data_IF_334507175191
#
_entry.id   IF_334507175191
#
_cell.length_a   1.000
_cell.length_b   1.000
_cell.length_c   1.000
_cell.angle_alpha   90.00
_cell.angle_beta   90.00
_cell.angle_gamma   90.00
#
_symmetry.space_group_name_H-M   'P 1'
#
loop_
_entity.id
_entity.type
_entity.pdbx_description
1 polymer ?
#
# COMPACT_ATOMS: atom_id res chain seq x y z
N UNK A 1 2.81 -5.03 -14.95
CA UNK A 1 1.58 -4.89 -14.89
C UNK A 1 1.19 -5.33 -14.13
N UNK A 2 -0.28 -5.40 -13.39
CA UNK A 2 -0.75 -5.18 -11.46
C UNK A 2 -1.79 -5.25 -11.79
N UNK A 3 -2.54 -5.89 -11.02
CA UNK A 3 -4.07 -6.51 -10.80
C UNK A 3 -4.34 -6.62 -9.49
N UNK A 4 -5.73 -6.80 -8.77
CA UNK A 4 -5.92 -7.29 -7.64
C UNK A 4 -7.43 -8.14 -7.92
N UNK A 5 -7.44 -8.90 -6.69
CA UNK A 5 -9.05 -9.82 -6.94
C UNK A 5 -9.26 -9.35 -4.73
N UNK A 6 -9.90 -9.14 -4.54
CA UNK A 6 -10.01 -9.36 -3.04
C UNK A 6 -11.46 -9.70 -2.71
N UNK A 7 -11.08 -11.12 -2.10
CA UNK A 7 -12.43 -11.55 -1.98
C UNK A 7 -12.77 -12.06 -0.36
N UNK A 8 -12.15 -11.54 0.40
CA UNK A 8 -12.39 -11.39 2.47
C UNK A 8 -13.79 -10.49 2.22
N UNK A 9 -14.45 -10.94 3.25
CA UNK A 9 -15.36 -10.10 3.48
C UNK A 9 -15.26 -8.67 4.66
N UNK A 10 -14.05 -8.55 5.08
CA UNK A 10 -14.31 -7.56 5.94
C UNK A 10 -12.53 -7.01 5.58
N UNK A 11 -12.00 -6.47 4.09
CA UNK A 11 -10.99 -6.40 3.63
C UNK A 11 -10.30 -4.99 4.41
N UNK A 12 -9.32 -5.02 4.76
CA UNK A 12 -8.56 -3.22 4.92
C UNK A 12 -7.12 -3.50 3.68
N UNK A 13 -7.08 -2.42 3.08
CA UNK A 13 -6.28 -2.78 1.61
C UNK A 13 -6.09 -1.13 1.37
N UNK A 14 -5.02 -0.49 0.76
CA UNK A 14 -4.76 0.95 0.23
C UNK A 14 -4.91 0.63 -1.28
N UNK A 15 -5.22 1.39 -2.18
CA UNK A 15 -5.06 2.45 -3.51
C UNK A 15 -4.97 0.81 -4.09
N UNK A 16 -6.12 0.40 -3.91
CA UNK A 16 -6.49 -0.93 -4.76
C UNK A 16 -7.72 -0.78 -6.07
N UNK A 17 -8.32 0.19 -5.81
CA UNK A 17 -9.59 0.95 -7.05
C UNK A 17 -8.05 1.14 -8.06
N UNK A 18 -7.43 1.66 -8.13
CA UNK A 18 -5.99 1.86 -8.88
C UNK A 18 -5.45 1.29 -9.62
N UNK A 19 -5.90 -0.14 -9.20
CA UNK A 19 -5.19 -1.52 -10.08
C UNK A 19 -6.42 -2.10 -11.07
N UNK A 20 -7.29 -1.54 -10.91
CA UNK A 20 -8.79 -1.52 -12.09
C UNK A 20 -7.93 -0.98 -13.62
N UNK A 21 -8.18 -2.23 -14.32
CA UNK A 21 -7.38 -2.10 -15.71
C UNK A 21 -8.01 -0.76 -16.06
N UNK A 22 -9.30 -0.15 -15.99
CA UNK A 22 -9.69 1.44 -16.95
C UNK A 22 -8.75 1.94 -16.23
N UNK A 23 -8.09 1.88 -15.58
CA UNK A 23 -6.92 3.37 -14.95
C UNK A 23 -5.87 3.43 -15.50
N UNK A 24 -5.86 4.93 -15.29
CA UNK A 24 -4.45 6.01 -16.10
C UNK A 24 -3.40 4.91 -15.44
N UNK A 25 -3.04 3.72 -14.48
CA UNK A 25 -2.06 3.59 -13.96
C UNK A 25 -1.10 2.35 -14.53
N UNK A 26 -0.20 2.39 -15.25
CA UNK A 26 0.70 2.10 -15.49
C UNK A 26 1.76 0.90 -15.02
N UNK A 27 2.30 1.39 -13.93
CA UNK A 27 3.25 0.68 -12.78
C UNK A 27 2.84 1.09 -11.14
N UNK A 28 2.82 -0.45 -10.75
CA UNK A 28 2.97 -0.18 -9.35
C UNK A 28 4.09 -0.33 -8.63
N UNK A 29 4.49 0.52 -7.87
CA UNK A 29 6.17 0.43 -7.72
C UNK A 29 6.61 -0.66 -6.54
N UNK A 30 5.80 -0.36 -5.56
CA UNK A 30 5.43 -1.21 -4.20
C UNK A 30 4.75 -2.11 -3.60
N UNK A 31 4.31 -3.01 -3.36
CA UNK A 31 2.99 -3.85 -3.00
C UNK A 31 3.44 -4.24 -1.27
N UNK A 32 3.00 -3.69 -0.38
CA UNK A 32 3.38 -3.74 1.01
C UNK A 32 2.07 -4.83 1.95
N UNK A 33 2.78 -6.03 2.37
CA UNK A 33 1.88 -6.98 3.52
C UNK A 33 1.98 -6.27 4.25
N UNK A 34 1.25 -6.51 5.48
CA UNK A 34 1.66 -5.71 7.29
C UNK A 34 0.37 -6.46 7.55
N UNK A 35 0.77 -6.50 9.64
CA UNK A 35 -0.07 -6.38 10.63
C UNK A 35 -0.42 -5.58 10.65
N UNK A 36 -1.08 -5.33 12.15
CA UNK A 36 -1.62 -3.51 12.65
C UNK A 36 -3.05 -4.14 12.29
N UNK A 37 -3.60 -4.60 11.85
CA UNK A 37 -5.22 -4.57 10.66
C UNK A 37 -4.64 -2.72 10.05
N UNK A 38 -6.36 -2.08 10.33
CA UNK A 38 -6.44 -1.06 9.28
C UNK A 38 -4.88 -0.21 10.02
N UNK A 39 -4.50 -0.27 11.08
CA UNK A 39 -3.20 0.92 11.16
C UNK A 39 -2.07 0.62 10.73
N UNK A 40 -1.69 -0.60 10.10
CA UNK A 40 -0.50 -0.90 9.77
C UNK A 40 -0.74 -0.62 7.88
N UNK A 41 -1.31 0.05 7.50
CA UNK A 41 -1.88 0.22 6.58
C UNK A 41 -0.71 2.02 6.36
N UNK A 42 -0.80 2.63 7.59
CA UNK A 42 0.74 3.60 7.76
C UNK A 42 1.94 3.10 7.88
N UNK A 43 2.21 2.02 7.27
CA UNK A 43 3.26 1.66 6.72
C UNK A 43 3.63 1.53 5.38
N UNK A 44 2.71 1.75 4.28
CA UNK A 44 2.75 2.40 3.50
C UNK A 44 3.00 3.31 3.22
N UNK A 45 2.98 4.20 3.86
CA UNK A 45 3.48 5.45 3.75
C UNK A 45 4.72 6.05 4.10
N UNK A 46 6.04 4.85 5.01
CA UNK A 46 7.23 4.77 5.25
C UNK A 46 7.91 4.42 3.61
N UNK A 47 6.78 3.36 3.14
CA UNK A 47 7.69 3.03 1.92
C UNK A 47 7.40 3.69 0.58
N UNK A 48 6.49 4.71 0.52
CA UNK A 48 6.30 5.65 -0.54
C UNK A 48 7.55 6.70 -0.34
N UNK A 49 7.25 7.28 1.16
CA UNK A 49 8.55 8.13 1.58
C UNK A 49 9.80 7.66 1.03
N UNK A 50 10.38 6.73 1.05
CA UNK A 50 11.82 5.54 0.57
C UNK A 50 11.56 5.51 -0.65
N UNK A 51 10.27 5.20 -1.43
CA UNK A 51 10.74 5.37 -3.08
C UNK A 51 11.17 6.37 -3.70
N UNK A 52 10.24 7.56 -2.88
CA UNK A 52 10.48 9.14 -3.22
C UNK A 52 12.05 9.26 -2.82
N UNK A 53 12.27 9.21 -2.44
CA UNK A 53 13.80 9.70 -1.75
C UNK A 53 14.55 8.92 -2.49
N UNK A 54 14.68 7.70 -3.05
CA UNK A 54 15.01 6.85 -4.50
C UNK A 54 14.85 7.20 -5.70
N UNK A 55 14.26 8.13 -6.02
CA UNK A 55 13.39 8.63 -7.34
C UNK A 55 12.48 7.68 -7.97
N UNK A 56 12.40 6.66 -7.18
CA UNK A 56 11.28 5.87 -7.84
C UNK A 56 9.66 6.08 -7.47
N UNK A 57 9.12 6.53 -8.91
CA UNK A 57 7.64 6.85 -9.09
C UNK A 57 7.16 7.11 -10.23
N UNK A 58 6.12 7.31 -10.41
CA UNK A 58 5.83 8.40 -11.10
C UNK A 58 6.44 9.83 -11.48
N UNK A 59 6.97 10.35 -12.74
CA UNK A 59 6.92 11.46 -12.61
C UNK A 59 5.84 12.35 -12.99
N UNK A 60 5.68 13.49 -12.14
CA UNK A 60 4.38 13.94 -12.34
C UNK A 60 4.85 15.84 -12.34
N UNK A 61 6.28 15.61 -12.50
CA UNK A 61 7.02 17.37 -13.16
C UNK A 61 7.05 17.96 -12.12
N UNK A 62 6.74 18.08 -11.05
CA UNK A 62 7.08 18.62 -9.67
C UNK A 62 8.10 17.42 -8.60
N UNK A 63 7.50 15.92 -8.50
CA UNK A 63 8.35 15.24 -7.73
C UNK A 63 7.80 13.95 -8.92
N UNK A 64 8.41 12.62 -8.04
CA UNK A 64 7.78 11.45 -8.47
C UNK A 64 6.92 11.08 -7.34
N UNK A 65 5.71 10.44 -7.69
CA UNK A 65 4.41 9.97 -6.95
C UNK A 65 5.21 8.67 -6.87
N UNK A 66 5.49 7.58 -5.72
CA UNK A 66 5.17 6.49 -5.82
C UNK A 66 4.01 5.89 -5.70
N UNK A 67 3.60 4.43 -6.21
CA UNK A 67 2.78 3.56 -6.13
C UNK A 67 2.88 2.72 -5.16
N UNK A 68 2.38 2.47 -4.02
CA UNK A 68 2.18 1.51 -3.50
C UNK A 68 0.53 1.35 -2.76
N UNK A 69 0.38 -0.07 -2.99
CA UNK A 69 -0.62 -0.68 -2.84
C UNK A 69 -0.46 -1.65 -1.22
N UNK A 70 -1.77 -1.89 -0.62
CA UNK A 70 -1.45 -2.36 0.43
C UNK A 70 -2.33 -3.34 0.89
N UNK A 71 -2.03 -4.37 1.72
CA UNK A 71 -3.44 -5.18 2.29
C UNK A 71 -2.69 -5.54 3.77
N UNK A 72 -3.85 -5.50 4.69
CA UNK A 72 -3.61 -5.83 5.87
C UNK A 72 -4.18 -6.92 6.70
N UNK A 73 -3.18 -7.87 7.91
CA UNK A 73 -3.94 -8.97 8.40
C UNK A 73 -4.72 -8.20 10.05
N UNK A 74 -5.05 -9.13 10.61
CA UNK A 74 -5.27 -9.05 11.71
C UNK A 74 -4.59 -9.87 12.65
N UNK A 75 -3.59 -8.97 13.48
CA UNK A 75 -2.58 -9.47 14.32
C UNK A 75 -2.83 -8.87 15.97
N UNK A 76 -3.80 -7.79 15.71
CA UNK A 76 -3.71 -7.10 17.39
C UNK A 76 -3.81 -7.68 18.52
N UNK A 77 -4.00 -9.11 18.28
CA UNK A 77 -3.98 -9.95 19.47
C UNK A 77 -2.99 -10.77 19.85
N UNK A 78 -1.91 -10.61 19.07
CA UNK A 78 -0.89 -10.92 19.40
C UNK A 78 0.50 -9.74 19.96
N UNK A 79 0.68 -10.32 21.04
CA UNK A 79 1.51 -9.30 22.03
C UNK A 79 1.06 -7.94 22.18
N UNK A 80 1.75 -7.02 22.32
CA UNK A 80 0.60 -5.97 22.79
C UNK A 80 0.29 -5.02 21.09
N UNK A 81 -1.64 -4.87 21.69
CA UNK A 81 -1.99 -4.06 20.77
C UNK A 81 -2.06 -2.61 20.28
N UNK A 82 -1.36 -1.77 20.59
CA UNK A 82 -0.57 -0.46 20.78
C UNK A 82 0.72 -0.54 19.85
N UNK A 83 1.73 -1.14 20.05
CA UNK A 83 2.70 -1.92 19.32
C UNK A 83 2.35 -2.27 17.90
N UNK A 84 2.02 -1.48 16.65
CA UNK A 84 1.98 -1.27 15.32
C UNK A 84 2.73 -1.16 14.36
N UNK A 85 2.76 -1.69 13.60
CA UNK A 85 3.55 -1.53 12.07
C UNK A 85 3.41 0.15 11.57
#
# INVERSE_FOLDING_TARGET
VTGVDVRGGSPGTRDTDALNPVCNREVVHAVVLTGGSAFGLDAAGGVMARLEEAGIGRDVMVTVVPNVCAAVLFDLKMGAMDVRP
#
